data_IF_188508697510
#
_entry.id   IF_188508697510
#
_cell.length_a   1.000
_cell.length_b   1.000
_cell.length_c   1.000
_cell.angle_alpha   90.00
_cell.angle_beta   90.00
_cell.angle_gamma   90.00
#
_symmetry.space_group_name_H-M   'P 1'
#
loop_
_entity.id
_entity.type
_entity.pdbx_description
1 polymer ?
#
# COMPACT_ATOMS: atom_id res chain seq x y z
N UNK A 1 -7.18 26.16 32.27
CA UNK A 1 -7.56 25.90 31.30
C UNK A 1 -6.82 25.39 30.01
N UNK A 2 -4.99 25.40 29.54
CA UNK A 2 -4.56 25.17 28.65
C UNK A 2 -4.46 23.72 28.98
N UNK A 3 -4.36 22.55 30.50
CA UNK A 3 -4.24 21.17 30.34
C UNK A 3 -5.54 19.99 29.75
N UNK A 4 -6.84 20.98 29.64
CA UNK A 4 -7.51 20.20 29.32
C UNK A 4 -7.89 19.94 27.78
N UNK A 5 -7.35 21.33 26.50
CA UNK A 5 -6.95 21.73 25.92
C UNK A 5 -5.99 20.77 24.94
N UNK A 6 -4.70 20.33 25.78
CA UNK A 6 -3.79 19.38 25.53
C UNK A 6 -4.26 18.45 25.50
N UNK A 7 -4.62 17.77 26.25
CA UNK A 7 -5.51 16.12 26.50
C UNK A 7 -6.60 16.07 25.65
N UNK A 8 -7.59 17.23 25.11
CA UNK A 8 -8.08 16.59 23.84
C UNK A 8 -7.61 16.55 22.51
N UNK A 9 -6.88 17.69 22.26
CA UNK A 9 -5.62 17.68 21.33
C UNK A 9 -4.45 16.34 21.03
N UNK A 10 -4.32 15.51 22.41
CA UNK A 10 -3.82 14.56 22.57
C UNK A 10 -4.51 13.26 22.13
N UNK A 11 -5.74 12.93 22.68
CA UNK A 11 -6.49 12.40 21.80
C UNK A 11 -7.19 11.98 20.59
N UNK A 12 -7.06 13.01 20.33
CA UNK A 12 -7.26 13.40 18.24
C UNK A 12 -6.37 13.44 18.01
N UNK A 13 -5.07 13.37 18.14
CA UNK A 13 -3.57 12.95 17.60
C UNK A 13 -3.43 11.97 17.38
N UNK A 14 -4.01 10.81 18.49
CA UNK A 14 -4.01 9.23 18.77
C UNK A 14 -4.54 8.79 17.90
N UNK A 15 -6.53 9.23 17.52
CA UNK A 15 -7.23 8.86 16.72
C UNK A 15 -7.16 8.96 15.62
N UNK A 16 -6.40 9.83 15.12
CA UNK A 16 -5.63 10.59 13.74
C UNK A 16 -4.89 9.43 13.15
N UNK A 17 -3.84 9.09 14.25
CA UNK A 17 -3.14 8.01 13.77
C UNK A 17 -3.71 7.01 13.32
N UNK A 18 -4.34 6.24 14.81
CA UNK A 18 -5.22 5.10 14.27
C UNK A 18 -5.34 5.07 12.66
N UNK A 19 -6.59 5.83 13.01
CA UNK A 19 -7.39 6.44 11.01
C UNK A 19 -6.24 6.43 10.30
N UNK A 20 -5.42 6.81 10.10
CA UNK A 20 -4.28 6.80 9.34
C UNK A 20 -3.64 5.18 8.85
N UNK A 21 -3.26 5.14 10.49
CA UNK A 21 -2.68 3.46 10.20
C UNK A 21 -3.84 2.59 9.95
N UNK A 22 -5.01 2.60 10.06
CA UNK A 22 -6.19 1.22 9.62
C UNK A 22 -6.27 1.96 8.18
N UNK A 23 -6.42 3.09 7.05
CA UNK A 23 -6.51 3.59 6.02
C UNK A 23 -5.49 3.14 5.28
N UNK A 24 -4.15 3.52 5.85
CA UNK A 24 -2.91 4.03 4.96
C UNK A 24 -2.01 2.59 5.28
N UNK A 25 -1.76 1.93 6.42
CA UNK A 25 -1.42 0.68 6.78
C UNK A 25 -1.82 -0.08 5.76
N UNK A 26 -3.15 -0.38 5.27
CA UNK A 26 -2.84 -1.00 4.55
C UNK A 26 -2.92 -0.73 2.71
N UNK A 27 -2.26 0.44 2.41
CA UNK A 27 -1.73 0.77 1.31
C UNK A 27 -0.05 0.16 1.12
N UNK A 28 0.48 0.10 2.36
CA UNK A 28 2.45 0.10 2.24
C UNK A 28 1.47 -1.99 2.26
N UNK A 29 1.13 -2.55 3.34
CA UNK A 29 0.61 -4.02 2.89
C UNK A 29 0.20 -4.25 1.75
N UNK A 30 -0.89 -3.56 1.05
CA UNK A 30 -1.40 -4.17 -0.57
C UNK A 30 0.35 -3.93 -0.81
N UNK A 31 0.59 -2.77 -1.55
CA UNK A 31 2.23 -2.64 -2.12
C UNK A 31 3.15 -3.70 -1.59
N UNK A 32 3.26 -4.32 -0.71
CA UNK A 32 4.22 -5.31 -0.27
C UNK A 32 3.43 -7.03 -0.93
N UNK A 33 2.21 -6.62 -0.89
CA UNK A 33 1.85 -8.44 -1.33
C UNK A 33 1.72 -8.03 -3.21
N UNK A 34 1.23 -6.93 -3.44
CA UNK A 34 1.66 -6.34 -4.73
C UNK A 34 3.35 -6.86 -5.37
N UNK A 35 4.60 -6.69 -4.82
CA UNK A 35 5.52 -6.94 -4.88
C UNK A 35 6.25 -8.26 -4.65
N UNK A 36 5.36 -8.99 -3.61
CA UNK A 36 5.50 -10.57 -3.82
C UNK A 36 4.90 -11.21 -4.77
N UNK A 37 3.59 -11.22 -5.30
CA UNK A 37 2.97 -11.41 -6.23
C UNK A 37 3.43 -11.77 -7.57
N UNK A 38 3.88 -10.48 -7.78
CA UNK A 38 4.32 -10.25 -8.89
C UNK A 38 6.08 -10.96 -9.10
N UNK A 39 6.47 -10.63 -8.12
CA UNK A 39 8.21 -11.25 -7.95
C UNK A 39 7.78 -12.82 -7.85
N UNK A 40 7.10 -13.51 -7.66
CA UNK A 40 6.59 -15.20 -8.05
C UNK A 40 6.32 -15.42 -9.11
N UNK A 41 5.62 -14.64 -9.89
CA UNK A 41 5.30 -14.69 -11.06
C UNK A 41 6.58 -14.51 -12.00
N UNK A 42 7.53 -13.49 -11.74
CA UNK A 42 8.62 -13.30 -12.71
C UNK A 42 9.91 -14.69 -12.21
N UNK A 43 9.76 -14.77 -11.29
CA UNK A 43 10.54 -16.41 -10.98
C UNK A 43 9.97 -17.29 -11.57
N UNK A 44 8.91 -17.92 -11.50
CA UNK A 44 8.30 -18.79 -12.06
C UNK A 44 8.56 -18.53 -13.81
N UNK A 45 8.05 -17.65 -14.47
CA UNK A 45 8.53 -17.25 -15.89
C UNK A 45 10.19 -17.34 -15.95
N UNK A 46 11.14 -17.01 -14.82
CA UNK A 46 12.39 -17.67 -15.47
C UNK A 46 12.72 -18.96 -15.57
N UNK A 47 11.74 -19.95 -14.81
CA UNK A 47 11.95 -21.40 -14.44
C UNK A 47 11.13 -22.31 -15.35
N UNK A 48 10.11 -21.65 -16.09
CA UNK A 48 8.90 -22.81 -16.40
C UNK A 48 8.36 -22.27 -17.73
N UNK A 49 9.08 -20.83 -17.83
CA UNK A 49 7.85 -19.85 -18.47
C UNK A 49 6.23 -19.48 -17.99
N UNK A 50 5.90 -18.34 -18.57
CA UNK A 50 4.38 -18.18 -18.05
C UNK A 50 3.55 -18.10 -18.87
N UNK A 51 2.45 -18.79 -18.61
CA UNK A 51 1.35 -18.67 -20.04
C UNK A 51 0.59 -17.50 -19.86
N UNK A 52 -0.09 -17.10 -20.99
CA UNK A 52 -0.87 -15.89 -21.80
C UNK A 52 -1.76 -15.31 -20.73
N UNK A 53 -2.38 -16.50 -19.53
CA UNK A 53 -3.03 -15.48 -18.85
C UNK A 53 -2.53 -15.04 -17.60
N UNK A 54 -1.43 -15.96 -16.76
CA UNK A 54 -0.05 -15.35 -15.79
C UNK A 54 0.62 -14.02 -16.42
N UNK A 55 0.70 -14.04 -18.06
CA UNK A 55 1.39 -12.80 -18.78
C UNK A 55 0.08 -11.82 -18.06
N UNK A 56 -1.01 -11.98 -19.09
CA UNK A 56 -1.87 -10.70 -18.29
C UNK A 56 -2.05 -10.39 -16.92
N UNK A 57 -2.02 -11.05 -15.91
CA UNK A 57 -2.26 -11.30 -14.95
C UNK A 57 -0.93 -10.16 -14.24
N UNK A 58 0.17 -10.79 -14.63
CA UNK A 58 1.23 -10.02 -13.88
C UNK A 58 1.23 -8.66 -14.41
N UNK A 59 0.96 -8.14 -15.56
CA UNK A 59 0.46 -6.96 -16.69
C UNK A 59 -0.56 -6.50 -15.20
N UNK A 60 -1.58 -6.67 -14.97
CA UNK A 60 -2.45 -5.76 -14.12
C UNK A 60 -1.71 -5.69 -12.77
N UNK A 61 -1.48 -6.61 -12.16
CA UNK A 61 -0.30 -6.33 -10.99
C UNK A 61 0.61 -5.32 -11.03
N UNK A 62 1.21 -5.06 -12.28
CA UNK A 62 1.84 -3.94 -12.46
C UNK A 62 1.38 -2.45 -12.31
N UNK A 63 0.15 -2.99 -13.18
CA UNK A 63 -0.89 -1.18 -13.60
C UNK A 63 -1.80 -1.34 -12.15
N UNK A 64 -1.56 -2.13 -11.12
CA UNK A 64 -2.17 -1.53 -9.74
C UNK A 64 -1.39 -1.10 -9.22
N UNK A 65 0.05 -1.69 -8.95
CA UNK A 65 1.35 -1.22 -8.13
C UNK A 65 1.65 0.14 -8.61
N UNK A 66 1.68 0.58 -10.34
CA UNK A 66 1.68 1.71 -10.32
C UNK A 66 1.12 2.55 -10.32
N UNK A 67 -0.14 1.92 -10.03
CA UNK A 67 -2.04 3.17 -9.42
C UNK A 67 -1.89 3.31 -7.61
N UNK A 68 -1.08 2.78 -7.26
CA UNK A 68 -1.21 2.51 -5.49
C UNK A 68 0.37 3.53 -5.03
N UNK A 69 1.23 3.33 -5.90
CA UNK A 69 2.29 3.60 -5.37
C UNK A 69 2.31 5.44 -6.17
N UNK A 70 1.95 6.09 -7.10
CA UNK A 70 1.27 7.10 -7.36
C UNK A 70 0.21 8.05 -6.14
N UNK A 71 -1.03 7.39 -5.81
CA UNK A 71 -1.90 7.44 -4.66
C UNK A 71 -0.93 7.51 -3.17
N UNK A 72 0.39 6.95 -2.79
CA UNK A 72 1.35 7.03 -1.91
C UNK A 72 2.38 8.25 -1.82
N UNK A 73 2.63 8.44 -3.01
CA UNK A 73 3.44 9.52 -3.32
C UNK A 73 2.69 10.91 -3.17
N UNK A 74 1.31 10.43 -3.98
CA UNK A 74 0.18 12.20 -3.07
C UNK A 74 0.12 12.11 -2.08
N UNK A 75 -0.07 11.42 -1.31
CA UNK A 75 -0.50 11.32 0.35
C UNK A 75 0.65 11.86 0.95
N UNK A 76 1.86 12.05 0.35
CA UNK A 76 2.91 11.99 1.26
C UNK A 76 3.51 13.54 1.34
N UNK A 77 2.63 14.51 0.74
CA UNK A 77 2.94 15.68 -0.09
C UNK A 77 1.94 16.82 0.75
N UNK A 78 0.90 15.93 1.18
CA UNK A 78 -0.26 16.68 1.89
C UNK A 78 -0.13 16.50 3.49
#
# INVERSE_FOLDING_TARGET
MGFVLKEKLRGLKARLKEWNKVEFGNVEGRLKKLVEDIQDLDVRGEITGLDPQEVILRKALFDDFWKLQKFREASIVQ
#
